data_IF_772688046797
#
_entry.id   IF_772688046797
#
_cell.length_a   1.000
_cell.length_b   1.000
_cell.length_c   1.000
_cell.angle_alpha   90.00
_cell.angle_beta   90.00
_cell.angle_gamma   90.00
#
_symmetry.space_group_name_H-M   'P 1'
#
loop_
_entity.id
_entity.type
_entity.pdbx_description
1 polymer ?
#
# COMPACT_ATOMS: atom_id res chain seq x y z
N UNK A 1 -18.34 0.75 -0.36
CA UNK A 1 -18.25 1.92 -1.09
C UNK A 1 -16.32 1.68 -0.98
N UNK A 2 -16.23 2.26 -2.26
CA UNK A 2 -14.62 1.98 -2.97
C UNK A 2 -13.82 3.41 -2.12
N UNK A 3 -12.25 2.81 -2.01
CA UNK A 3 -11.73 4.33 -1.06
C UNK A 3 -10.76 4.83 -2.54
N UNK A 4 -10.88 6.17 -2.21
CA UNK A 4 -9.98 6.76 -3.13
C UNK A 4 -8.48 6.48 -2.61
N UNK A 5 -7.87 6.90 -3.99
CA UNK A 5 -6.22 6.62 -3.19
C UNK A 5 -5.60 7.81 -3.22
N UNK A 6 -4.95 8.42 -2.32
CA UNK A 6 -3.76 9.31 -2.02
C UNK A 6 -2.43 9.14 -2.34
N UNK A 7 -2.03 9.76 -2.36
CA UNK A 7 -0.34 9.34 -2.66
C UNK A 7 0.83 10.31 -2.10
N UNK A 8 1.25 9.93 -0.91
CA UNK A 8 2.33 11.14 -0.44
C UNK A 8 3.63 11.53 -1.45
N UNK A 9 3.57 12.52 -1.19
CA UNK A 9 5.56 13.01 -2.28
C UNK A 9 6.21 11.83 -2.20
N UNK A 10 6.79 11.27 -0.20
CA UNK A 10 7.43 10.44 -1.13
C UNK A 10 7.43 8.96 -1.56
N UNK A 11 6.18 8.91 -1.59
CA UNK A 11 6.18 7.40 -2.40
C UNK A 11 5.81 7.68 -3.99
N UNK A 12 5.46 9.06 -4.68
CA UNK A 12 5.46 9.53 -5.82
C UNK A 12 7.18 9.59 -6.15
N UNK A 13 7.97 9.86 -5.54
CA UNK A 13 9.13 10.35 -5.67
C UNK A 13 9.62 9.34 -5.65
N UNK A 14 9.87 8.10 -5.11
CA UNK A 14 10.06 7.20 -4.86
C UNK A 14 10.04 5.96 -6.09
N UNK A 15 8.40 5.51 -6.14
CA UNK A 15 8.13 4.86 -7.09
C UNK A 15 8.33 5.12 -8.59
N UNK A 16 8.60 6.64 -8.95
CA UNK A 16 9.18 7.03 -10.50
C UNK A 16 10.08 6.58 -10.91
N UNK A 17 10.83 5.56 -10.04
CA UNK A 17 12.36 5.34 -10.55
C UNK A 17 12.12 3.50 -10.51
N UNK A 18 10.81 3.48 -10.00
CA UNK A 18 10.43 1.55 -9.84
C UNK A 18 8.79 1.75 -10.96
N UNK A 19 8.53 1.67 -11.90
CA UNK A 19 7.59 1.72 -12.72
C UNK A 19 7.18 0.30 -13.02
N UNK A 20 8.48 -0.61 -12.92
CA UNK A 20 8.21 -2.10 -13.15
C UNK A 20 7.58 -3.04 -11.95
N UNK A 21 7.75 -1.89 -11.49
CA UNK A 21 7.25 -2.78 -9.68
C UNK A 21 5.63 -2.30 -9.72
N UNK A 22 4.90 -1.13 -10.09
CA UNK A 22 3.90 -0.63 -10.32
C UNK A 22 2.94 -2.16 -11.42
N UNK A 23 3.60 -1.75 -12.49
CA UNK A 23 3.04 -2.56 -13.47
C UNK A 23 3.03 -4.60 -12.90
N UNK A 24 3.12 -5.09 -11.87
CA UNK A 24 3.10 -6.19 -11.58
C UNK A 24 1.58 -6.83 -11.28
N UNK A 25 1.48 -8.00 -11.31
CA UNK A 25 0.10 -8.49 -10.85
C UNK A 25 0.08 -8.24 -9.50
N UNK A 26 0.92 -8.31 -8.52
CA UNK A 26 1.28 -8.36 -7.02
C UNK A 26 0.72 -7.32 -6.48
N UNK A 27 1.07 -6.27 -7.49
CA UNK A 27 0.57 -4.71 -7.04
C UNK A 27 -0.49 -4.45 -7.38
N UNK A 28 -1.04 -4.99 -8.43
CA UNK A 28 -2.26 -4.93 -8.29
C UNK A 28 -3.44 -5.17 -7.86
N UNK A 29 -2.56 -6.46 -7.43
CA UNK A 29 -3.91 -7.40 -5.85
C UNK A 29 -4.24 -6.30 -4.72
N UNK A 30 -2.68 -6.35 -4.53
CA UNK A 30 -2.87 -5.62 -2.80
C UNK A 30 -3.61 -3.97 -3.71
N UNK A 31 -3.36 -3.25 -4.18
CA UNK A 31 -4.21 -2.52 -4.21
C UNK A 31 -5.68 -2.19 -4.95
N UNK A 32 -6.06 -3.75 -5.45
CA UNK A 32 -7.44 -3.86 -5.40
C UNK A 32 -8.29 -4.29 -4.43
N UNK A 33 -7.86 -4.63 -3.32
CA UNK A 33 -7.97 -4.98 -2.07
C UNK A 33 -7.93 -4.01 -1.36
N UNK A 34 -7.32 -3.30 -1.16
CA UNK A 34 -7.34 -2.33 -0.15
C UNK A 34 -8.38 -1.48 -0.67
N UNK A 35 -8.54 -1.32 -2.07
CA UNK A 35 -9.80 -0.63 -2.81
C UNK A 35 -11.11 -0.57 -2.43
N UNK A 36 -11.01 -1.70 -2.40
CA UNK A 36 -12.77 -2.58 -1.95
C UNK A 36 -13.11 -2.87 -0.63
N UNK A 37 -12.00 -2.73 0.10
CA UNK A 37 -11.98 -3.07 1.42
C UNK A 37 -11.66 -4.45 1.51
N UNK A 38 -11.09 -5.31 0.80
CA UNK A 38 -10.98 -6.50 1.33
C UNK A 38 -9.81 -6.88 2.14
N UNK A 39 -9.49 -7.73 2.57
CA UNK A 39 -8.42 -8.61 3.50
C UNK A 39 -7.26 -8.80 2.84
N UNK A 40 -6.19 -8.45 2.29
CA UNK A 40 -4.90 -8.70 1.91
C UNK A 40 -4.69 -10.00 2.05
N UNK A 41 -4.09 -11.00 1.17
CA UNK A 41 -3.80 -12.40 1.69
C UNK A 41 -2.56 -12.37 2.25
N UNK A 42 -2.50 -13.20 2.77
CA UNK A 42 -1.58 -14.09 4.06
C UNK A 42 -0.06 -13.66 3.43
N UNK A 43 0.61 -13.95 2.16
CA UNK A 43 1.41 -13.81 1.52
C UNK A 43 2.02 -12.41 1.56
N UNK A 44 1.58 -11.11 1.63
CA UNK A 44 1.48 -9.89 2.04
C UNK A 44 1.96 -9.68 3.15
N UNK A 45 2.17 -10.62 3.92
CA UNK A 45 2.42 -9.78 5.60
C UNK A 45 1.93 -8.28 5.90
N UNK A 46 0.60 -8.22 5.73
CA UNK A 46 0.25 -6.89 6.20
C UNK A 46 0.04 -6.99 7.26
N UNK A 47 0.30 -5.60 8.10
CA UNK A 47 0.48 -5.73 9.75
C UNK A 47 0.71 -4.44 10.03
N UNK A 48 0.49 -4.04 11.77
CA UNK A 48 -0.01 -2.00 12.31
C UNK A 48 1.40 -2.18 12.43
N UNK A 49 1.93 -1.18 11.94
CA UNK A 49 2.90 -0.26 12.67
C UNK A 49 2.93 0.43 13.98
N UNK A 50 3.97 0.13 14.83
CA UNK A 50 4.14 0.83 16.16
C UNK A 50 4.98 2.16 16.43
N UNK A 51 5.17 2.95 17.21
CA UNK A 51 5.97 4.45 17.16
C UNK A 51 5.46 5.27 16.57
N UNK A 52 6.27 5.69 15.74
CA UNK A 52 6.06 7.22 15.26
C UNK A 52 4.96 6.85 13.97
N UNK A 53 4.94 5.42 13.84
CA UNK A 53 4.46 5.27 12.40
C UNK A 53 2.52 4.47 12.94
N UNK A 54 2.14 4.77 14.07
CA UNK A 54 1.03 4.28 14.85
C UNK A 54 0.14 5.11 13.92
N UNK A 55 -0.63 4.22 13.43
CA UNK A 55 -1.81 4.24 12.77
C UNK A 55 -1.77 3.54 11.39
N UNK A 56 -0.67 3.40 10.84
CA UNK A 56 -0.24 2.96 9.22
C UNK A 56 -0.09 1.58 9.56
N UNK A 57 0.07 1.12 8.52
CA UNK A 57 0.01 -0.48 8.23
C UNK A 57 1.31 -0.23 7.22
N UNK A 58 1.90 -1.63 7.32
CA UNK A 58 2.92 -2.16 5.69
C UNK A 58 2.67 -3.97 5.57
N UNK A 59 2.66 -3.72 3.94
CA UNK A 59 2.59 -5.20 4.15
C UNK A 59 3.86 -5.24 2.37
N UNK A 60 4.01 -6.33 2.28
CA UNK A 60 5.42 -6.99 1.04
C UNK A 60 5.00 -6.91 0.10
N UNK A 61 4.83 -6.45 -0.77
CA UNK A 61 3.91 -6.56 -2.31
C UNK A 61 5.01 -7.62 -3.10
N UNK A 62 6.13 -6.87 -2.83
CA UNK A 62 6.91 -7.94 -3.41
C UNK A 62 8.54 -7.89 -2.28
N UNK A 63 9.03 -9.24 -2.35
CA UNK A 63 10.26 -8.86 -1.85
C UNK A 63 11.19 -7.81 -1.28
N UNK A 64 10.98 -6.87 -2.77
CA UNK A 64 11.89 -6.00 -2.45
C UNK A 64 10.86 -4.11 -2.60
N UNK A 65 10.12 -4.87 -2.05
CA UNK A 65 8.97 -3.80 -2.38
C UNK A 65 7.65 -3.96 -1.34
N UNK A 66 8.34 -2.71 -0.22
CA UNK A 66 7.13 -2.67 1.30
C UNK A 66 6.35 -1.06 0.78
N UNK A 67 5.05 -1.84 0.96
CA UNK A 67 4.03 -0.47 0.62
C UNK A 67 3.69 0.18 2.05
N UNK A 68 3.71 0.95 2.90
CA UNK A 68 3.46 1.82 3.70
C UNK A 68 1.89 2.13 3.17
N UNK A 69 0.82 2.02 4.10
CA UNK A 69 -0.14 2.64 3.80
C UNK A 69 -1.06 3.01 5.05
N UNK A 70 -2.00 4.08 5.19
CA UNK A 70 -2.95 4.30 6.13
C UNK A 70 -4.60 4.39 5.52
N UNK A 71 -5.15 3.47 6.48
CA UNK A 71 -6.29 3.41 5.58
C UNK A 71 -7.58 4.29 6.77
N UNK A 72 -8.37 4.46 5.85
CA UNK A 72 -9.50 5.91 6.05
C UNK A 72 -10.93 5.48 5.57
N UNK A 73 -11.98 5.41 5.96
CA UNK A 73 -13.04 4.80 5.25
C UNK A 73 -13.60 4.98 3.94
N UNK A 74 -12.85 6.41 3.44
CA UNK A 74 -12.66 6.56 2.09
C UNK A 74 -11.55 6.86 1.10
N UNK A 75 -10.57 6.76 1.86
CA UNK A 75 -9.40 6.92 1.53
C UNK A 75 -8.13 5.99 1.79
N UNK A 76 -7.45 5.76 0.87
CA UNK A 76 -5.84 4.53 0.95
C UNK A 76 -4.99 5.88 1.25
N UNK A 77 -3.66 6.24 1.82
CA UNK A 77 -2.78 6.85 1.95
C UNK A 77 -1.82 6.00 1.64
N UNK A 78 -1.21 6.10 0.32
CA UNK A 78 0.34 5.37 -0.10
C UNK A 78 1.21 6.14 0.26
N UNK A 79 2.33 5.28 1.05
CA UNK A 79 3.68 5.82 1.44
C UNK A 79 4.89 5.39 1.03
N UNK A 80 6.00 5.67 1.44
CA UNK A 80 7.12 4.69 1.18
C UNK A 80 8.27 4.91 2.11
#
# INVERSE_FOLDING_TARGET
MKRKISIAKSFKKDMAKQLLHLASAEWAEVLNSLVHKKALPEKYRDHALIGNWKGFRDCHVKPDLVLIYKLHDDEIELHH
#
